data_IF_045502063401
#
_entry.id   IF_045502063401
#
_cell.length_a   1.000
_cell.length_b   1.000
_cell.length_c   1.000
_cell.angle_alpha   90.00
_cell.angle_beta   90.00
_cell.angle_gamma   90.00
#
_symmetry.space_group_name_H-M   'P 1'
#
loop_
_entity.id
_entity.type
_entity.pdbx_description
1 polymer ?
#
# COMPACT_ATOMS: atom_id res chain seq x y z
N UNK A 1 -64.99 4.32 23.00
CA UNK A 1 -63.32 5.11 22.68
C UNK A 1 -62.43 4.04 22.37
N UNK A 2 -61.88 3.98 21.27
CA UNK A 2 -61.14 3.06 20.87
C UNK A 2 -59.46 3.69 20.31
N UNK A 3 -58.73 3.14 21.28
CA UNK A 3 -57.41 3.63 21.16
C UNK A 3 -56.58 3.34 19.99
N UNK A 4 -55.71 4.32 18.90
CA UNK A 4 -54.66 3.51 17.91
C UNK A 4 -53.96 3.37 17.85
N UNK A 5 -53.36 2.28 18.13
CA UNK A 5 -52.03 2.72 18.15
C UNK A 5 -51.31 2.83 17.26
N UNK A 6 -50.66 4.16 17.11
CA UNK A 6 -49.27 4.22 15.75
C UNK A 6 -47.97 3.16 16.07
N UNK A 7 -48.10 2.63 15.51
CA UNK A 7 -46.57 1.88 15.20
C UNK A 7 -45.63 2.63 14.64
N UNK A 8 -44.60 3.55 15.34
CA UNK A 8 -43.64 3.89 14.52
C UNK A 8 -42.46 2.47 14.55
N UNK A 9 -42.47 2.39 12.77
CA UNK A 9 -41.31 1.85 12.28
C UNK A 9 -40.47 2.95 11.86
N UNK A 10 -39.27 2.19 12.76
CA UNK A 10 -37.60 2.95 12.75
C UNK A 10 -37.43 2.32 11.19
N UNK A 11 -37.23 3.13 10.35
CA UNK A 11 -36.49 2.94 9.04
C UNK A 11 -35.40 3.09 9.72
N UNK A 12 -34.24 1.79 10.04
CA UNK A 12 -33.11 1.94 9.93
C UNK A 12 -32.66 1.93 8.51
N UNK A 13 -32.12 3.58 8.51
CA UNK A 13 -31.43 3.99 6.99
C UNK A 13 -30.33 2.78 6.94
N UNK A 14 -30.15 2.01 5.91
CA UNK A 14 -28.52 1.35 6.13
C UNK A 14 -27.71 2.24 5.64
N UNK A 15 -26.91 2.34 6.20
CA UNK A 15 -25.93 3.58 6.19
C UNK A 15 -24.62 3.08 4.75
N UNK A 16 -24.45 3.75 3.84
CA UNK A 16 -23.88 3.64 2.58
C UNK A 16 -22.41 1.91 2.82
N UNK A 17 -22.03 1.22 2.39
CA UNK A 17 -21.23 0.16 2.94
C UNK A 17 -19.66 1.09 2.60
N UNK A 18 -18.98 1.33 3.50
CA UNK A 18 -17.59 1.81 3.18
C UNK A 18 -16.75 1.50 2.79
N UNK A 19 -15.83 2.33 1.91
CA UNK A 19 -15.35 1.63 0.65
C UNK A 19 -14.07 1.93 1.15
N UNK A 20 -12.97 1.15 1.01
CA UNK A 20 -11.26 1.30 0.48
C UNK A 20 -11.25 1.09 -0.56
N UNK A 21 -10.32 1.89 -1.70
CA UNK A 21 -9.46 1.85 -2.50
C UNK A 21 -7.95 1.94 -2.33
N UNK A 22 -7.24 1.30 -2.56
CA UNK A 22 -5.63 0.72 -2.68
C UNK A 22 -5.53 2.02 -4.33
N UNK A 23 -4.67 2.52 -4.06
CA UNK A 23 -4.02 3.10 -5.07
C UNK A 23 -2.52 3.42 -5.10
N UNK A 24 -1.82 2.31 -5.75
CA UNK A 24 -0.36 2.61 -5.46
C UNK A 24 0.27 1.96 -6.39
N UNK A 25 2.04 1.31 -6.18
CA UNK A 25 2.66 0.37 -6.71
C UNK A 25 2.95 -1.00 -6.64
N UNK A 26 3.61 -1.47 -7.86
CA UNK A 26 3.69 -3.07 -7.15
C UNK A 26 3.53 -3.07 -5.98
N UNK A 27 4.18 -2.91 -4.81
CA UNK A 27 4.39 -3.03 -3.36
C UNK A 27 3.06 -3.28 -2.84
N UNK A 28 1.83 -2.76 -3.69
CA UNK A 28 0.22 -2.76 -2.96
C UNK A 28 -0.43 -3.73 -3.72
N UNK A 29 0.11 -3.77 -5.31
CA UNK A 29 -0.99 -4.32 -6.59
C UNK A 29 -1.17 -5.66 -6.12
N UNK A 30 -2.20 -6.17 -7.00
CA UNK A 30 -3.38 -7.33 -6.60
C UNK A 30 -1.77 -8.90 -6.99
N UNK A 31 -1.09 -8.18 -8.30
CA UNK A 31 -0.22 -9.72 -8.55
C UNK A 31 1.49 -9.32 -7.19
N UNK A 32 1.64 -8.76 -6.89
CA UNK A 32 3.30 -8.61 -6.15
C UNK A 32 3.30 -7.24 -4.89
N UNK A 33 2.01 -6.91 -4.48
CA UNK A 33 1.91 -6.45 -2.82
C UNK A 33 0.91 -6.56 -2.10
N UNK A 34 0.98 -6.24 -0.89
CA UNK A 34 0.11 -6.59 0.53
C UNK A 34 -1.17 -6.54 -0.30
N UNK A 35 -1.95 -5.96 -0.73
CA UNK A 35 -3.18 -5.55 -1.50
C UNK A 35 -4.46 -6.26 -0.94
N UNK A 36 -3.85 -7.13 -1.99
CA UNK A 36 -4.49 -8.87 -1.63
C UNK A 36 -4.43 -9.57 0.20
N UNK A 37 -3.69 -9.16 0.35
CA UNK A 37 -3.65 -9.29 2.22
C UNK A 37 -4.57 -8.48 2.92
N UNK A 38 -4.55 -7.49 2.59
CA UNK A 38 -4.85 -6.61 3.27
C UNK A 38 -6.88 -6.75 2.95
N UNK A 39 -6.82 -6.43 1.56
CA UNK A 39 -8.62 -6.89 1.37
C UNK A 39 -9.08 -8.23 2.02
N UNK A 40 -8.07 -9.21 2.07
CA UNK A 40 -8.79 -10.69 2.55
C UNK A 40 -9.15 -10.02 4.06
N UNK A 41 -8.73 -9.24 4.86
CA UNK A 41 -8.78 -8.93 5.99
C UNK A 41 -10.23 -7.95 6.17
N UNK A 42 -11.07 -6.97 5.22
CA UNK A 42 -11.72 -6.30 5.30
C UNK A 42 -12.70 -7.17 5.40
N UNK A 43 -13.35 -6.56 6.28
CA UNK A 43 -15.14 -7.81 6.56
C UNK A 43 -15.76 -7.09 5.04
N UNK A 44 -17.15 -8.21 4.97
CA UNK A 44 -17.73 -8.11 3.88
C UNK A 44 -18.60 -7.14 3.88
N UNK A 45 -19.04 -6.40 4.86
CA UNK A 45 -19.82 -5.32 5.05
C UNK A 45 -19.26 -3.94 4.51
N UNK A 46 -17.84 -3.91 4.25
CA UNK A 46 -16.90 -3.03 3.56
C UNK A 46 -16.36 -3.45 2.48
N UNK A 47 -16.36 -2.73 1.26
CA UNK A 47 -15.87 -2.48 -0.07
C UNK A 47 -13.91 -2.79 -0.28
N UNK A 48 -13.53 -3.13 -0.62
CA UNK A 48 -12.15 -3.31 -0.42
C UNK A 48 -11.52 -3.01 -2.29
N UNK A 49 -11.27 -2.23 -3.00
CA UNK A 49 -10.94 -1.91 -4.51
C UNK A 49 -9.46 -2.01 -4.55
N UNK A 50 -8.80 -3.01 -4.75
CA UNK A 50 -7.41 -2.73 -5.49
C UNK A 50 -6.94 -2.27 -6.59
N UNK A 51 -6.71 -0.91 -6.74
CA UNK A 51 -6.36 -0.39 -8.35
C UNK A 51 -4.68 -0.12 -7.96
N UNK A 52 -4.28 -0.26 -7.48
CA UNK A 52 -2.80 -0.12 -7.90
C UNK A 52 -2.34 -1.12 -8.76
N UNK A 53 -1.14 -0.59 -9.57
CA UNK A 53 -0.42 -1.20 -10.52
C UNK A 53 1.15 -1.17 -10.74
N UNK A 54 1.63 -2.10 -10.80
CA UNK A 54 2.80 -2.16 -10.83
C UNK A 54 4.01 -1.56 -11.62
N UNK A 55 5.12 -1.08 -11.14
CA UNK A 55 5.61 -0.78 -11.81
C UNK A 55 5.38 1.45 -12.32
N UNK A 56 4.60 1.26 -11.49
CA UNK A 56 3.62 3.04 -11.12
C UNK A 56 4.47 3.48 -10.49
N UNK A 57 4.81 4.92 -10.88
CA UNK A 57 5.88 6.26 -9.63
C UNK A 57 4.22 7.67 -9.68
N UNK A 58 4.32 8.25 -8.80
CA UNK A 58 3.79 9.20 -8.95
C UNK A 58 2.48 9.75 -10.01
N UNK A 59 3.93 9.99 -10.90
CA UNK A 59 3.56 10.39 -12.35
C UNK A 59 2.98 9.78 -13.26
N UNK A 60 4.06 8.26 -13.15
CA UNK A 60 3.32 7.65 -14.34
C UNK A 60 1.82 6.96 -14.16
N UNK A 61 1.67 6.90 -13.10
CA UNK A 61 -0.01 6.61 -12.72
C UNK A 61 -0.97 7.23 -12.98
N UNK A 62 -0.25 8.16 -13.12
CA UNK A 62 -1.49 10.12 -13.88
C UNK A 62 -1.67 9.46 -15.13
N UNK A 63 -0.49 9.78 -15.80
CA UNK A 63 0.00 10.02 -17.01
C UNK A 63 -0.60 8.86 -17.81
N UNK A 64 -1.11 7.70 -17.63
CA UNK A 64 -1.48 6.53 -18.63
C UNK A 64 -3.58 6.68 -18.12
N UNK A 65 -3.92 7.58 -16.94
CA UNK A 65 -5.05 7.19 -16.81
C UNK A 65 -5.87 6.38 -15.78
N UNK A 66 -4.58 5.84 -14.99
CA UNK A 66 -5.27 4.90 -13.66
C UNK A 66 -5.86 5.71 -12.84
N UNK A 67 -5.15 7.08 -12.34
CA UNK A 67 -5.50 7.78 -11.75
C UNK A 67 -7.59 8.53 -11.84
N UNK A 68 -7.58 8.44 -13.20
CA UNK A 68 -8.97 8.77 -13.84
C UNK A 68 -10.20 7.83 -13.37
N UNK A 69 -9.11 6.42 -13.25
CA UNK A 69 -10.26 5.29 -12.78
C UNK A 69 -11.08 5.45 -11.62
N UNK A 70 -9.75 5.96 -10.80
CA UNK A 70 -10.03 6.46 -9.09
C UNK A 70 -11.27 7.03 -9.67
N UNK A 71 -10.76 8.22 -10.34
CA UNK A 71 -11.76 9.69 -9.98
C UNK A 71 -13.22 9.51 -10.54
N UNK A 72 -13.56 8.64 -11.26
CA UNK A 72 -14.08 8.18 -11.66
C UNK A 72 -15.13 7.14 -10.35
N UNK A 73 -14.75 6.21 -9.60
CA UNK A 73 -15.07 5.63 -8.35
C UNK A 73 -15.32 6.36 -7.70
N UNK A 74 -15.14 7.69 -7.54
CA UNK A 74 -15.39 8.60 -6.32
C UNK A 74 -16.78 9.66 -6.68
N UNK A 75 -17.30 9.38 -7.94
CA UNK A 75 -18.14 10.18 -8.27
C UNK A 75 -19.49 10.00 -7.62
N UNK A 76 -19.71 8.34 -7.20
CA UNK A 76 -20.80 8.11 -6.14
C UNK A 76 -19.60 7.39 -4.98
N UNK A 77 -20.82 7.90 -4.05
CA UNK A 77 -20.26 7.20 -2.74
C UNK A 77 -19.00 7.78 -1.82
N UNK A 78 -18.66 9.01 -2.38
CA UNK A 78 -17.33 9.20 -1.78
C UNK A 78 -17.36 9.54 0.02
N UNK A 79 -18.29 9.79 0.34
CA UNK A 79 -18.26 10.22 1.46
C UNK A 79 -18.09 9.08 2.42
N UNK A 80 -18.22 7.72 2.10
CA UNK A 80 -18.06 6.89 2.59
C UNK A 80 -16.94 5.89 2.14
N UNK A 81 -15.95 6.76 1.26
CA UNK A 81 -14.49 6.58 0.51
C UNK A 81 -13.49 6.76 1.29
N UNK A 82 -12.23 5.71 1.20
CA UNK A 82 -11.01 6.27 1.87
C UNK A 82 -10.22 6.15 0.80
N UNK A 83 -9.27 6.67 0.58
CA UNK A 83 -7.99 6.49 -0.97
C UNK A 83 -6.72 5.90 -0.29
N UNK A 84 -6.43 5.30 0.06
CA UNK A 84 -4.72 4.86 0.31
C UNK A 84 -3.97 4.76 -0.25
N UNK A 85 -3.22 5.81 -0.45
CA UNK A 85 -2.27 6.16 -1.19
C UNK A 85 -0.69 5.93 -1.08
N UNK A 86 -0.37 5.20 -1.58
CA UNK A 86 1.42 4.75 -1.69
C UNK A 86 1.98 4.97 -3.06
N UNK A 87 3.18 5.56 -3.08
CA UNK A 87 4.05 5.32 -4.05
C UNK A 87 5.57 5.62 -3.39
N UNK A 88 6.65 5.87 -4.08
CA UNK A 88 8.01 6.03 -3.94
C UNK A 88 8.97 4.84 -4.96
N UNK A 89 8.62 3.49 -5.01
CA UNK A 89 9.93 2.73 -5.45
C UNK A 89 9.90 2.96 -7.05
N UNK A 90 9.19 3.64 -7.70
CA UNK A 90 9.50 3.59 -9.08
C UNK A 90 9.93 5.29 -8.92
N UNK A 91 9.55 6.14 -8.07
CA UNK A 91 9.79 7.47 -8.13
C UNK A 91 11.54 7.44 -8.29
N UNK A 92 11.87 6.89 -7.68
CA UNK A 92 13.73 7.02 -7.22
C UNK A 92 14.27 6.71 -8.89
N UNK A 93 15.24 8.00 -8.75
CA UNK A 93 16.34 7.88 -9.83
C UNK A 93 16.36 6.42 -10.92
N UNK A 94 17.29 6.77 -12.16
CA UNK A 94 17.26 5.79 -12.87
C UNK A 94 16.13 4.97 -13.73
N UNK A 95 14.96 5.15 -13.31
CA UNK A 95 13.96 4.63 -13.84
C UNK A 95 13.08 5.17 -14.77
N UNK A 96 13.03 5.49 -16.15
CA UNK A 96 12.60 5.93 -17.28
C UNK A 96 11.51 6.07 -17.44
N UNK A 97 10.85 7.21 -17.59
CA UNK A 97 9.46 7.29 -17.57
C UNK A 97 8.82 7.18 -16.34
N UNK A 98 9.26 7.15 -15.03
CA UNK A 98 9.24 6.92 -13.72
C UNK A 98 9.26 7.57 -12.57
N UNK A 99 10.55 7.77 -12.91
CA UNK A 99 11.64 8.76 -11.91
C UNK A 99 10.84 10.31 -11.98
N UNK A 100 10.70 10.48 -10.20
CA UNK A 100 10.24 12.20 -9.95
C UNK A 100 11.70 12.72 -9.53
N UNK A 101 11.35 14.08 -9.40
CA UNK A 101 12.53 14.55 -8.35
C UNK A 101 11.40 14.95 -6.86
N UNK A 102 12.63 14.04 -6.39
CA UNK A 102 12.44 14.28 -4.92
C UNK A 102 12.10 15.22 -4.12
N UNK A 103 12.31 16.96 -4.34
CA UNK A 103 12.57 17.93 -3.45
C UNK A 103 10.93 18.53 -4.13
N UNK A 104 10.67 18.07 -5.31
CA UNK A 104 9.82 19.01 -6.13
C UNK A 104 8.48 18.18 -6.45
N UNK A 105 8.79 17.24 -7.60
CA UNK A 105 7.79 16.49 -8.52
C UNK A 105 7.32 15.72 -7.19
N UNK A 106 7.70 15.07 -6.69
CA UNK A 106 7.11 13.38 -5.89
C UNK A 106 6.29 14.59 -4.71
N UNK A 107 6.73 15.28 -3.86
CA UNK A 107 5.77 16.18 -3.17
C UNK A 107 4.24 16.78 -4.10
N UNK A 108 4.57 17.21 -4.94
CA UNK A 108 3.82 18.13 -5.21
C UNK A 108 3.07 16.90 -6.01
N UNK A 109 2.93 16.23 -7.04
CA UNK A 109 1.98 14.47 -7.22
C UNK A 109 1.28 14.11 -5.89
N UNK A 110 2.19 14.22 -4.67
CA UNK A 110 1.65 13.55 -3.35
C UNK A 110 0.46 14.93 -2.87
N UNK A 111 0.68 15.74 -2.89
CA UNK A 111 -0.23 16.92 -2.61
C UNK A 111 -1.60 17.00 -3.41
N UNK A 112 -1.47 16.76 -4.67
CA UNK A 112 -1.91 16.57 -6.14
C UNK A 112 -2.95 15.50 -5.84
N UNK A 113 -2.94 14.52 -5.35
CA UNK A 113 -3.45 13.20 -5.18
C UNK A 113 -4.63 13.30 -3.95
N UNK A 114 -4.18 14.03 -2.30
CA UNK A 114 -4.38 14.27 -1.36
C UNK A 114 -5.83 15.99 -1.73
N UNK A 115 -5.79 16.36 -2.60
CA UNK A 115 -5.98 17.67 -2.73
C UNK A 115 -7.38 17.02 -3.56
N UNK A 116 -7.35 16.30 -4.79
CA UNK A 116 -8.17 15.51 -6.23
C UNK A 116 -9.00 14.55 -4.81
N UNK A 117 -9.02 14.06 -4.06
CA UNK A 117 -9.36 12.93 -2.65
C UNK A 117 -10.72 13.71 -2.45
N UNK A 118 -10.31 14.87 -1.41
CA UNK A 118 -10.99 15.77 -0.91
C UNK A 118 -11.90 16.52 -1.68
N UNK A 119 -11.39 17.25 -3.06
CA UNK A 119 -12.53 17.84 -3.83
C UNK A 119 -13.62 17.07 -4.02
N UNK A 120 -13.10 15.53 -4.22
CA UNK A 120 -14.61 14.66 -4.54
C UNK A 120 -15.30 14.28 -3.73
N UNK A 121 -14.92 14.74 -2.00
CA UNK A 121 -15.24 14.43 -0.97
C UNK A 121 -15.37 12.99 -0.43
N UNK A 122 -14.06 12.67 -0.79
CA UNK A 122 -13.75 11.31 -0.46
C UNK A 122 -12.39 11.48 0.66
N UNK A 123 -11.93 10.65 1.55
CA UNK A 123 -10.94 10.37 2.38
C UNK A 123 -9.72 10.01 2.04
N UNK A 124 -8.15 11.04 1.54
CA UNK A 124 -7.24 10.43 1.53
C UNK A 124 -6.51 10.15 2.73
N UNK A 125 -5.76 8.93 2.76
CA UNK A 125 -5.01 8.51 3.26
C UNK A 125 -3.73 8.64 2.81
N UNK A 126 -2.24 8.77 3.51
CA UNK A 126 -1.24 8.55 2.68
C UNK A 126 -0.24 7.42 3.17
N UNK A 127 0.18 6.90 2.68
CA UNK A 127 0.62 5.64 3.11
C UNK A 127 2.30 5.80 3.01
N UNK A 128 3.00 5.29 3.92
CA UNK A 128 4.83 5.82 3.22
C UNK A 128 5.23 4.16 2.60
N UNK A 129 6.43 4.81 1.53
CA UNK A 129 6.47 2.99 1.48
C UNK A 129 7.23 1.89 2.15
N UNK A 130 6.47 0.69 1.61
CA UNK A 130 6.65 -0.36 2.08
C UNK A 130 9.21 -0.88 1.80
N UNK A 131 9.25 -0.95 3.21
CA UNK A 131 10.59 -1.16 2.87
C UNK A 131 11.34 -2.44 1.69
N UNK A 132 12.30 -2.46 1.30
CA UNK A 132 12.66 -3.70 0.86
C UNK A 132 13.24 -4.44 2.20
N UNK A 133 13.44 -5.62 1.27
CA UNK A 133 14.35 -6.50 2.24
C UNK A 133 15.44 -7.11 2.16
N UNK A 134 16.20 -6.14 1.83
CA UNK A 134 17.74 -6.05 1.29
C UNK A 134 18.31 -6.03 2.73
N UNK A 135 19.45 -6.53 2.58
CA UNK A 135 20.44 -6.90 4.30
C UNK A 135 21.92 -6.51 3.93
N UNK A 136 22.78 -6.00 4.32
CA UNK A 136 24.08 -6.24 4.46
C UNK A 136 24.67 -5.97 5.71
N UNK A 137 25.75 -7.18 6.00
CA UNK A 137 26.24 -7.33 7.52
C UNK A 137 25.27 -7.30 8.37
N UNK A 138 23.73 -8.52 8.29
CA UNK A 138 22.83 -8.02 9.68
C UNK A 138 21.96 -7.10 9.60
N UNK A 139 22.31 -5.99 8.62
CA UNK A 139 21.63 -4.64 8.75
C UNK A 139 21.07 -4.36 7.91
N UNK A 140 19.44 -4.12 7.65
CA UNK A 140 18.41 -3.62 6.84
C UNK A 140 18.92 -2.54 6.24
N UNK A 141 19.32 -2.54 4.73
CA UNK A 141 19.38 -1.19 3.98
C UNK A 141 18.02 -0.34 3.79
N UNK A 142 17.99 0.55 4.81
CA UNK A 142 17.06 1.72 4.15
C UNK A 142 17.28 2.79 2.64
N UNK A 143 16.31 2.23 1.69
CA UNK A 143 16.51 2.69 0.34
C UNK A 143 15.38 3.91 -0.51
N UNK A 144 14.27 4.07 0.86
CA UNK A 144 13.40 4.60 0.82
C UNK A 144 12.60 5.52 1.86
N UNK A 145 13.63 5.87 2.77
CA UNK A 145 13.52 6.93 3.32
C UNK A 145 13.26 8.29 3.30
N UNK A 146 13.85 8.69 2.10
CA UNK A 146 14.04 10.25 1.80
C UNK A 146 12.06 10.12 1.23
N UNK A 147 11.66 9.01 0.36
CA UNK A 147 10.54 9.59 -0.21
C UNK A 147 9.31 9.29 1.08
N UNK A 148 9.76 8.36 2.06
CA UNK A 148 8.79 8.11 3.45
C UNK A 148 8.58 9.31 4.01
N UNK A 149 9.82 10.49 4.58
CA UNK A 149 9.53 11.26 4.85
C UNK A 149 9.29 12.62 3.84
N UNK A 150 9.23 12.54 2.98
CA UNK A 150 8.17 13.48 2.02
C UNK A 150 7.00 12.83 2.16
N UNK A 151 6.45 12.00 1.88
CA UNK A 151 4.98 11.67 2.08
C UNK A 151 4.45 12.22 3.82
N UNK A 152 5.85 11.78 4.54
CA UNK A 152 5.29 12.04 5.52
C UNK A 152 4.78 13.99 6.25
N UNK A 153 5.68 14.52 5.49
CA UNK A 153 5.71 16.44 5.02
C UNK A 153 4.38 16.47 4.27
N UNK A 154 3.73 15.74 3.28
CA UNK A 154 2.59 15.99 2.46
C UNK A 154 1.34 15.79 3.80
N UNK A 155 1.16 14.38 4.37
CA UNK A 155 0.51 14.05 5.53
C UNK A 155 0.42 15.45 6.33
N UNK A 156 1.13 16.04 6.69
CA UNK A 156 1.36 16.81 8.26
C UNK A 156 0.85 18.20 7.32
N UNK A 157 1.56 18.51 6.36
CA UNK A 157 1.19 19.83 5.84
C UNK A 157 -0.70 19.76 5.39
N UNK A 158 -1.20 18.58 4.72
CA UNK A 158 -2.33 18.50 4.59
C UNK A 158 -3.38 18.45 5.50
N UNK A 159 -2.63 18.13 6.60
CA UNK A 159 -3.83 16.98 7.50
C UNK A 159 -4.34 16.17 7.25
N UNK A 160 -3.91 15.22 6.51
CA UNK A 160 -4.30 13.79 5.73
C UNK A 160 -3.59 12.90 6.85
N UNK A 161 -4.59 11.47 6.95
CA UNK A 161 -3.93 10.38 8.08
C UNK A 161 -3.07 9.77 7.25
N UNK A 162 -2.00 9.28 8.11
CA UNK A 162 -1.06 9.17 7.61
C UNK A 162 -0.48 7.63 8.58
N UNK A 163 -0.08 6.72 7.25
CA UNK A 163 0.35 5.41 8.04
C UNK A 163 1.79 5.28 7.69
N UNK A 164 2.87 5.16 8.36
CA UNK A 164 3.51 5.12 8.80
C UNK A 164 4.46 3.86 8.14
N UNK A 165 3.93 2.64 6.98
CA UNK A 165 3.89 1.59 6.91
C UNK A 165 5.96 1.39 6.59
N UNK A 166 6.35 2.67 6.13
CA UNK A 166 7.94 2.42 6.38
C UNK A 166 8.73 1.95 7.27
N UNK A 167 8.36 2.79 8.54
CA UNK A 167 9.06 2.77 9.90
C UNK A 167 8.87 1.12 10.16
N UNK A 168 7.37 1.30 10.29
CA UNK A 168 6.86 -0.14 10.70
C UNK A 168 7.41 -1.58 10.26
N UNK A 169 7.49 -1.10 8.26
CA UNK A 169 8.00 -2.53 8.02
C UNK A 169 9.62 -2.67 7.94
N UNK A 170 10.30 -1.68 8.40
CA UNK A 170 11.83 -1.44 8.77
C UNK A 170 12.05 -2.17 9.84
N UNK A 171 10.78 -1.79 11.27
CA UNK A 171 11.68 -2.20 12.63
C UNK A 171 10.93 -4.10 12.18
N UNK A 172 10.04 -4.19 11.43
CA UNK A 172 9.99 -6.21 11.36
C UNK A 172 10.90 -6.52 10.73
N UNK A 173 10.98 -6.40 9.34
CA UNK A 173 11.56 -6.86 9.25
C UNK A 173 13.06 -7.09 9.32
N UNK A 174 14.00 -5.93 10.12
CA UNK A 174 15.24 -5.71 10.60
C UNK A 174 15.22 -6.97 11.92
N UNK A 175 14.00 -7.03 12.44
CA UNK A 175 13.95 -8.37 13.90
C UNK A 175 13.77 -9.29 13.01
N UNK A 176 12.69 -9.62 12.01
CA UNK A 176 13.03 -10.82 11.19
C UNK A 176 14.16 -11.38 11.03
N UNK A 177 15.06 -10.53 10.07
CA UNK A 177 16.56 -10.98 9.61
C UNK A 177 15.85 -11.40 8.27
N UNK A 178 17.80 -11.48 7.87
CA UNK A 178 17.77 -11.52 6.21
C UNK A 178 17.31 -13.19 5.69
N UNK A 179 16.97 -14.24 6.84
CA UNK A 179 16.83 -15.68 6.15
C UNK A 179 15.09 -15.20 6.35
N UNK A 180 14.61 -14.89 7.21
CA UNK A 180 13.38 -14.81 7.15
C UNK A 180 12.65 -14.18 5.96
N UNK A 181 13.09 -12.85 6.10
CA UNK A 181 12.70 -11.85 4.70
C UNK A 181 12.55 -12.33 3.76
N UNK A 182 13.38 -13.54 3.26
CA UNK A 182 13.39 -13.41 2.51
C UNK A 182 12.73 -14.68 2.01
N UNK A 183 11.73 -15.27 2.42
CA UNK A 183 10.86 -16.23 2.60
C UNK A 183 9.48 -15.30 2.08
N UNK A 184 9.43 -13.85 2.30
CA UNK A 184 8.45 -13.15 1.64
C UNK A 184 7.96 -12.82 0.33
N UNK A 185 9.03 -13.34 -0.21
CA UNK A 185 9.05 -12.91 -1.91
C UNK A 185 8.17 -13.78 -2.37
N UNK A 186 8.29 -13.16 -3.48
CA UNK A 186 7.27 -14.04 -4.94
C UNK A 186 7.50 -15.42 -5.30
N UNK A 187 8.86 -15.37 -5.05
CA UNK A 187 9.33 -16.78 -5.63
C UNK A 187 10.22 -17.50 -4.37
N UNK A 188 10.70 -18.19 -4.05
CA UNK A 188 11.30 -18.95 -3.23
C UNK A 188 12.59 -18.69 -3.37
N UNK A 189 13.45 -18.40 -2.51
CA UNK A 189 14.76 -17.83 -2.09
C UNK A 189 15.80 -19.13 -2.97
N UNK A 190 16.78 -18.41 -4.10
CA UNK A 190 17.58 -19.47 -4.73
C UNK A 190 18.68 -19.73 -4.19
N UNK A 191 19.42 -20.74 -3.71
CA UNK A 191 20.37 -21.14 -3.06
C UNK A 191 21.35 -19.95 -2.75
N UNK A 192 22.24 -19.45 -3.29
CA UNK A 192 22.79 -17.93 -3.45
C UNK A 192 22.28 -17.14 -2.27
N UNK A 193 20.92 -16.97 -2.23
CA UNK A 193 19.76 -16.41 -1.33
C UNK A 193 20.23 -16.46 -0.14
N UNK A 194 19.96 -18.36 -0.13
CA UNK A 194 19.48 -18.38 1.15
C UNK A 194 21.34 -18.50 2.01
N UNK A 195 22.26 -18.71 1.30
CA UNK A 195 23.86 -18.73 1.81
C UNK A 195 23.78 -17.62 2.06
N UNK A 196 23.69 -16.44 1.11
CA UNK A 196 23.51 -15.10 1.80
C UNK A 196 22.71 -14.67 3.29
N UNK A 197 22.02 -14.94 3.31
CA UNK A 197 20.87 -14.35 3.74
C UNK A 197 21.52 -15.20 5.40
N UNK A 198 21.61 -16.36 5.13
CA UNK A 198 22.73 -17.16 6.60
C UNK A 198 23.72 -16.03 6.86
N UNK A 199 24.31 -15.37 6.16
CA UNK A 199 25.51 -14.48 6.51
C UNK A 199 25.19 -13.44 6.41
N UNK A 200 23.95 -12.94 6.76
CA UNK A 200 22.95 -12.01 7.16
C UNK A 200 23.27 -10.55 6.07
N UNK A 201 23.72 -10.72 4.51
CA UNK A 201 23.41 -10.17 3.35
C UNK A 201 22.20 -10.86 2.27
N UNK A 202 22.08 -9.31 1.58
CA UNK A 202 21.36 -9.67 0.27
C UNK A 202 22.55 -9.92 -0.87
N UNK A 203 22.49 -10.76 -1.36
CA UNK A 203 23.36 -11.26 -3.26
C UNK A 203 22.31 -10.61 -3.95
N UNK A 204 22.90 -10.19 -4.87
CA UNK A 204 22.29 -9.47 -6.36
C UNK A 204 21.71 -11.22 -6.89
N UNK A 205 20.47 -11.01 -7.47
CA UNK A 205 20.42 -12.15 -7.66
C UNK A 205 19.70 -11.81 -9.49
N UNK A 206 20.75 -12.58 -10.39
CA UNK A 206 20.74 -12.51 -12.10
C UNK A 206 19.05 -13.26 -12.06
N UNK A 207 18.59 -12.57 -13.14
CA UNK A 207 17.25 -13.40 -13.71
C UNK A 207 17.62 -14.37 -14.63
N UNK A 208 17.62 -15.73 -14.58
CA UNK A 208 17.95 -16.73 -15.53
C UNK A 208 17.61 -16.12 -17.11
N UNK A 209 18.53 -16.28 -17.79
CA UNK A 209 17.87 -16.30 -19.14
C UNK A 209 17.17 -17.02 -19.83
N UNK A 210 17.16 -18.32 -19.61
CA UNK A 210 15.90 -19.42 -19.59
C UNK A 210 14.44 -19.13 -18.72
N UNK A 211 14.32 -18.32 -18.13
CA UNK A 211 13.02 -18.41 -17.39
C UNK A 211 12.02 -18.09 -18.21
N UNK A 212 11.22 -18.80 -17.89
CA UNK A 212 9.62 -18.48 -18.21
C UNK A 212 9.45 -16.81 -17.79
N UNK A 213 9.11 -15.72 -18.84
CA UNK A 213 8.89 -14.41 -18.63
C UNK A 213 7.90 -14.38 -17.85
N UNK A 214 6.68 -15.25 -17.47
CA UNK A 214 5.74 -14.93 -16.76
C UNK A 214 5.82 -15.82 -15.23
N UNK A 215 7.14 -16.54 -15.13
CA UNK A 215 7.27 -16.95 -14.36
C UNK A 215 7.49 -16.44 -13.12
N UNK A 216 7.34 -16.20 -11.47
CA UNK A 216 7.88 -15.08 -10.74
C UNK A 216 9.06 -15.03 -10.07
N UNK A 217 9.72 -14.53 -10.56
CA UNK A 217 10.94 -14.07 -9.90
C UNK A 217 11.59 -13.70 -8.40
N UNK A 218 12.69 -14.57 -7.59
CA UNK A 218 12.49 -13.96 -6.47
C UNK A 218 13.24 -12.44 -6.68
N UNK A 219 13.34 -11.68 -5.82
CA UNK A 219 13.47 -10.38 -5.54
C UNK A 219 13.14 -10.07 -4.07
N UNK A 220 14.32 -8.70 -3.22
CA UNK A 220 13.89 -8.51 -1.60
C UNK A 220 13.04 -7.21 -2.09
N UNK A 221 11.70 -7.09 -3.11
CA UNK A 221 11.02 -6.21 -3.15
C UNK A 221 9.64 -6.76 -3.09
N UNK A 222 9.09 -7.65 -4.24
CA UNK A 222 7.94 -8.28 -4.29
C UNK A 222 7.81 -9.10 -3.46
N UNK A 223 6.24 -9.06 -2.86
CA UNK A 223 5.67 -10.25 -2.27
C UNK A 223 4.72 -11.31 -2.95
N UNK A 224 5.43 -12.33 -2.02
CA UNK A 224 4.38 -13.58 -2.28
C UNK A 224 3.41 -13.77 -1.32
N UNK A 225 2.25 -14.54 -1.14
CA UNK A 225 1.03 -14.86 -0.51
C UNK A 225 1.83 -14.71 1.08
N UNK A 226 2.66 -15.10 1.22
CA UNK A 226 3.07 -15.44 3.29
C UNK A 226 3.57 -13.64 3.32
N UNK A 227 3.94 -13.43 2.06
CA UNK A 227 4.61 -11.52 2.35
C UNK A 227 3.40 -10.20 2.86
N UNK A 228 2.15 -10.71 1.57
CA UNK A 228 0.77 -10.04 1.19
C UNK A 228 0.17 -9.91 2.87
N UNK A 229 0.23 -11.10 3.03
CA UNK A 229 -0.54 -11.88 4.35
C UNK A 229 0.08 -10.63 5.78
N UNK A 230 1.09 -10.33 5.59
CA UNK A 230 1.88 -10.47 6.90
C UNK A 230 1.96 -8.89 6.92
N UNK A 231 2.54 -7.86 5.98
CA UNK A 231 2.04 -6.17 5.62
C UNK A 231 0.55 -6.41 5.41
N UNK A 232 -0.16 -6.59 5.07
CA UNK A 232 -1.66 -6.58 5.03
C UNK A 232 -2.08 -6.37 6.05
N UNK A 233 -1.73 -7.50 6.92
CA UNK A 233 -2.25 -7.03 8.27
C UNK A 233 -1.54 -6.42 9.37
N UNK A 234 -0.44 -5.66 9.12
CA UNK A 234 0.47 -4.69 9.52
C UNK A 234 -0.59 -3.01 8.66
N UNK A 235 -0.88 -2.97 7.74
CA UNK A 235 -1.31 -1.61 7.13
C UNK A 235 -2.66 -1.73 7.60
N UNK A 236 -3.40 -3.04 8.37
CA UNK A 236 -4.59 -2.67 8.47
C UNK A 236 -4.63 -2.35 9.92
N UNK A 237 -3.80 -2.81 11.00
CA UNK A 237 -3.43 -2.50 12.25
C UNK A 237 -3.02 -1.08 12.36
N UNK A 238 -2.13 -0.26 11.52
CA UNK A 238 -2.36 1.20 10.96
C UNK A 238 -3.31 1.97 10.98
N UNK A 239 -4.24 1.44 9.72
CA UNK A 239 -5.32 2.00 9.46
C UNK A 239 -6.39 2.07 10.41
N UNK A 240 -6.35 1.10 11.05
CA UNK A 240 -7.40 1.30 12.43
C UNK A 240 -7.12 1.66 13.44
N UNK A 241 -5.89 2.47 13.54
CA UNK A 241 -5.42 3.53 14.52
C UNK A 241 -5.76 4.81 13.93
N UNK A 242 -5.33 5.14 12.66
CA UNK A 242 -5.08 5.98 11.88
C UNK A 242 -6.70 6.80 11.43
N UNK A 243 -7.34 5.74 11.49
CA UNK A 243 -8.95 6.41 10.63
C UNK A 243 -9.95 4.95 11.63
N UNK A 244 -10.35 5.58 13.11
CA UNK A 244 -10.92 5.27 13.94
C UNK A 244 -12.55 4.57 13.35
N UNK A 245 -13.21 5.23 12.45
CA UNK A 245 -13.90 4.91 11.52
C UNK A 245 -14.11 3.38 10.65
N UNK A 246 -12.96 3.12 10.34
CA UNK A 246 -13.26 2.24 9.94
C UNK A 246 -12.36 0.71 10.71
N UNK A 247 -12.27 1.20 12.06
CA UNK A 247 -11.56 -0.04 12.84
C UNK A 247 -12.77 -1.20 12.95
N UNK A 248 -13.99 -0.99 12.82
CA UNK A 248 -15.09 -2.00 13.03
C UNK A 248 -15.36 -2.88 11.67
N UNK A 249 -14.50 -2.05 10.66
CA UNK A 249 -14.01 -3.32 9.58
C UNK A 249 -12.70 -3.80 8.68
N UNK A 250 -11.80 -3.50 10.28
CA UNK A 250 -10.33 -4.16 10.18
C UNK A 250 -10.28 -5.23 11.51
N UNK A 251 -11.14 -6.24 11.36
CA UNK A 251 -10.64 -7.29 12.60
C UNK A 251 -9.66 -8.03 12.81
N UNK A 252 -8.53 -7.53 13.17
CA UNK A 252 -7.31 -8.05 13.61
C UNK A 252 -7.00 -8.83 14.76
#
# INVERSE_FOLDING_TARGET
MKALLLTFVVSLAAGAQPRIILVGDSTMAVKSGYGPGFCAIVRSDAICLNMAKGGRSTSSYRAEGSWDQVMEKLKTGASDTWVLIQFGHNDQPGKPGRSTDLATEFPDNLRRYVEEVKSAGAHPVLVTPLTRRSFRNGQLQDTLGPWADAAKKVAAELGAPLLDLHAESMAAVQKMGAVEASTLAMAPPPAVVIEGAAAGNSPNVLKPETADPNAPVFDYTHLGAKGSAFFGRMVASELAEAVPALQPYLPL
#
